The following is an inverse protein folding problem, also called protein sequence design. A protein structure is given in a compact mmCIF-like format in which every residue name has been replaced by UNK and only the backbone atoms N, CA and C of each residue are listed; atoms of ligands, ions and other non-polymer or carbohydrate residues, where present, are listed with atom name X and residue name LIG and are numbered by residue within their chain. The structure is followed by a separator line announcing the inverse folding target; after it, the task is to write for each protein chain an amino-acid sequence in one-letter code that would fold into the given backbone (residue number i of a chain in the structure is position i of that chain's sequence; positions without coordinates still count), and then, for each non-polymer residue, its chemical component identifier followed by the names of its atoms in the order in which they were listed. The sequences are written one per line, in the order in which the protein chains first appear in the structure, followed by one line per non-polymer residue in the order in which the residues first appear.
data_IF_060463895888
#
_entry.id   IF_060463895888
#
_cell.length_a   1.000
_cell.length_b   1.000
_cell.length_c   1.000
_cell.angle_alpha   90.00
_cell.angle_beta   90.00
_cell.angle_gamma   90.00
#
_symmetry.space_group_name_H-M   'P 1'
#
loop_
_entity.id
_entity.type
_entity.pdbx_description
1 polymer ?
#
# COMPACT_ATOMS: atom_id res chain seq x y z
N UNK A 1 -16.20 -10.23 3.24
CA UNK A 1 -16.71 -11.17 4.44
C UNK A 1 -15.07 -11.41 5.23
N UNK A 2 -15.04 -11.94 6.15
CA UNK A 2 -14.66 -12.48 7.08
C UNK A 2 -14.15 -13.87 6.51
N UNK A 3 -13.37 -14.89 6.87
CA UNK A 3 -13.16 -16.23 6.30
C UNK A 3 -14.14 -16.48 7.16
N UNK A 4 -14.86 -18.02 7.21
CA UNK A 4 -15.72 -18.54 7.56
C UNK A 4 -14.86 -19.18 8.73
N UNK A 5 -13.69 -20.02 8.57
CA UNK A 5 -12.48 -20.68 9.41
C UNK A 5 -12.46 -19.73 10.61
N UNK A 6 -12.77 -18.04 10.53
CA UNK A 6 -11.90 -17.44 11.95
C UNK A 6 -13.10 -17.67 12.77
N UNK A 7 -13.93 -18.21 12.54
CA UNK A 7 -15.80 -18.18 13.62
C UNK A 7 -15.80 -17.05 14.34
N UNK A 8 -15.90 -16.00 13.81
CA UNK A 8 -15.40 -14.37 14.56
C UNK A 8 -14.67 -14.05 15.44
N UNK A 9 -13.92 -14.88 16.00
CA UNK A 9 -12.82 -15.09 16.49
C UNK A 9 -11.81 -13.90 16.22
N UNK A 10 -11.87 -12.50 15.57
CA UNK A 10 -11.14 -11.88 15.43
C UNK A 10 -11.37 -10.30 15.71
N UNK A 11 -10.04 -9.54 15.96
CA UNK A 11 -10.74 -8.06 16.40
C UNK A 11 -11.09 -7.20 14.91
N UNK A 12 -12.00 -6.76 14.85
CA UNK A 12 -12.77 -6.41 13.57
C UNK A 12 -12.24 -5.27 13.39
N UNK A 13 -12.00 -4.14 14.21
CA UNK A 13 -10.58 -3.06 13.65
C UNK A 13 -8.88 -3.73 13.61
N UNK A 14 -8.55 -4.92 14.17
CA UNK A 14 -7.59 -5.39 13.19
C UNK A 14 -7.59 -5.77 12.02
N UNK A 15 -8.37 -6.53 11.77
CA UNK A 15 -8.99 -7.05 10.39
C UNK A 15 -9.63 -6.30 9.32
N UNK A 16 -9.84 -5.33 9.74
CA UNK A 16 -9.75 -3.78 8.58
C UNK A 16 -8.46 -3.05 8.55
N UNK A 17 -8.04 -3.05 9.43
CA UNK A 17 -6.58 -2.67 8.99
C UNK A 17 -5.74 -3.21 8.15
N UNK A 18 -5.51 -4.49 8.40
CA UNK A 18 -4.83 -6.01 7.28
C UNK A 18 -5.42 -5.91 6.72
N UNK A 19 -6.29 -5.52 5.96
CA UNK A 19 -7.07 -5.35 4.94
C UNK A 19 -6.90 -3.95 4.17
N UNK A 20 -6.90 -3.07 4.55
CA UNK A 20 -6.62 -1.38 3.85
C UNK A 20 -4.93 -2.02 3.53
N UNK A 21 -3.86 -2.29 4.42
CA UNK A 21 -2.79 -2.65 4.00
C UNK A 21 -2.71 -3.59 2.67
N UNK A 22 -3.48 -4.66 2.97
CA UNK A 22 -3.44 -5.48 1.59
C UNK A 22 -4.00 -4.85 0.56
N UNK A 23 -5.19 -4.02 0.64
CA UNK A 23 -5.25 -2.60 -1.01
C UNK A 23 -4.35 -2.29 -1.07
N UNK A 24 -3.36 -1.41 -0.35
CA UNK A 24 -2.30 -0.79 -0.73
C UNK A 24 -1.10 -1.84 -1.71
N UNK A 25 -1.30 -2.80 -1.59
CA UNK A 25 -0.40 -3.91 -1.88
C UNK A 25 -1.18 -4.17 -3.33
N UNK A 26 -2.21 -4.38 -3.60
CA UNK A 26 -3.01 -4.92 -4.46
C UNK A 26 -3.15 -3.69 -5.54
N UNK A 27 -3.32 -2.00 -5.37
CA UNK A 27 -3.34 -1.37 -6.02
C UNK A 27 -2.24 -1.34 -7.81
N UNK A 28 -2.83 -0.86 -8.60
CA UNK A 28 -2.78 -0.65 -9.93
C UNK A 28 -1.36 -0.45 -10.24
N UNK A 29 -1.08 0.74 -9.81
CA UNK A 29 0.17 1.99 -10.08
C UNK A 29 1.24 1.10 -8.94
N UNK A 30 2.69 1.53 -9.45
CA UNK A 30 3.56 0.92 -8.69
C UNK A 30 4.14 1.10 -7.49
N UNK A 31 3.99 2.74 -8.25
CA UNK A 31 4.33 3.94 -7.02
C UNK A 31 3.65 4.06 -5.85
N UNK A 32 2.14 3.36 -5.85
CA UNK A 32 1.35 3.18 -4.54
C UNK A 32 1.64 2.06 -3.76
N UNK A 33 2.31 1.35 -4.04
CA UNK A 33 2.25 0.09 -3.30
C UNK A 33 3.75 -0.13 -2.36
N UNK A 34 3.10 -0.27 -1.11
CA UNK A 34 4.69 0.47 -0.12
C UNK A 34 5.98 -0.96 -0.19
N UNK A 35 6.75 -0.15 0.61
CA UNK A 35 7.99 -1.36 0.19
C UNK A 35 7.47 -2.52 1.47
N UNK A 36 8.38 -3.73 1.19
CA UNK A 36 7.46 -4.78 1.79
C UNK A 36 8.31 -4.56 3.28
N UNK A 37 9.33 -3.85 3.63
CA UNK A 37 9.56 -3.87 5.01
C UNK A 37 8.34 -2.80 6.16
N UNK A 38 7.99 -1.74 5.56
CA UNK A 38 7.00 -1.35 6.00
C UNK A 38 5.62 -2.07 6.10
N UNK A 39 5.12 -2.89 5.17
CA UNK A 39 3.90 -4.06 5.29
C UNK A 39 3.99 -4.63 6.80
N UNK A 40 5.21 -5.48 6.85
CA UNK A 40 6.07 -6.57 7.99
C UNK A 40 5.65 -5.87 9.40
N UNK A 41 6.34 -3.77 8.99
CA UNK A 41 6.34 -3.17 10.18
C UNK A 41 5.22 -2.72 10.32
N UNK A 42 3.74 -2.88 9.94
CA UNK A 42 2.42 -2.67 10.10
C UNK A 42 2.06 -3.75 10.37
N UNK A 43 1.82 -4.78 10.37
CA UNK A 43 1.81 -5.84 10.36
C UNK A 43 1.90 -6.80 12.14
N UNK A 44 2.86 -6.43 12.41
CA UNK A 44 3.92 -6.48 13.57
C UNK A 44 3.04 -5.86 14.81
N UNK A 45 2.64 -4.16 14.07
CA UNK A 45 1.96 -3.07 15.37
C UNK A 45 0.52 -3.54 15.32
N UNK A 46 0.17 -4.49 14.44
CA UNK A 46 -1.43 -5.19 14.13
C UNK A 46 -1.42 -6.52 15.18
N UNK A 47 -0.37 -7.08 14.90
CA UNK A 47 -0.12 -8.32 15.94
C UNK A 47 -0.04 -7.62 17.05
N UNK A 48 0.77 -7.00 17.92
CA UNK A 48 1.22 -6.39 18.75
C UNK A 48 -0.33 -5.73 19.74
N UNK A 49 -1.29 -4.95 18.92
CA UNK A 49 -2.16 -3.94 19.35
C UNK A 49 -3.32 -5.17 19.24
N UNK A 50 -3.93 -5.98 18.85
CA UNK A 50 -4.71 -6.85 18.98
C UNK A 50 -4.40 -7.92 20.65
N UNK A 51 -3.38 -7.98 21.15
CA UNK A 51 -2.75 -8.37 22.39
C UNK A 51 -3.31 -7.50 23.58
N UNK A 52 -3.78 -6.44 23.57
CA UNK A 52 -3.99 -5.34 24.11
C UNK A 52 -5.43 -4.83 24.52
N UNK A 53 -6.30 -5.51 24.19
CA UNK A 53 -7.83 -4.70 23.65
C UNK A 53 -8.54 -4.20 24.92
N UNK A 54 -7.28 -4.48 26.26
CA UNK A 54 -7.90 -3.01 27.18
C UNK A 54 -7.73 -1.90 27.24
N UNK A 55 -6.81 -1.04 26.46
CA UNK A 55 -6.58 0.27 26.40
C UNK A 55 -5.77 1.08 24.94
N UNK A 56 -6.63 1.34 24.18
CA UNK A 56 -6.18 2.49 23.20
C UNK A 56 -6.90 3.52 23.27
N UNK A 57 -6.14 4.74 23.54
CA UNK A 57 -6.55 5.83 23.11
C UNK A 57 -4.77 6.31 22.15
N UNK A 58 -5.28 7.12 21.18
CA UNK A 58 -4.13 7.82 20.42
C UNK A 58 -2.84 6.86 19.61
N UNK A 59 -2.57 7.15 18.39
CA UNK A 59 -2.74 8.30 17.77
C UNK A 59 -3.35 8.47 16.16
N UNK A 60 -3.70 9.20 16.11
CA UNK A 60 -4.04 10.05 14.81
C UNK A 60 -2.95 10.98 14.18
N UNK A 61 -1.70 11.16 13.93
CA UNK A 61 -1.37 11.86 13.16
C UNK A 61 -0.14 11.31 12.66
N UNK A 62 -0.82 11.36 10.67
CA UNK A 62 0.08 11.70 9.48
C UNK A 62 -0.80 12.47 8.36
N UNK A 63 -1.67 13.18 9.30
CA UNK A 63 -2.43 13.90 7.98
C UNK A 63 -2.13 15.67 7.68
N UNK A 64 -0.66 15.60 7.86
CA UNK A 64 -0.69 17.27 7.17
C UNK A 64 1.32 16.72 6.53
N UNK A 65 1.41 17.06 5.53
CA UNK A 65 1.17 18.01 4.77
C UNK A 65 2.00 17.94 3.21
N UNK A 66 1.28 18.09 2.16
CA UNK A 66 1.19 18.60 1.03
C UNK A 66 2.67 18.04 0.17
N UNK A 67 2.74 17.69 -1.26
CA UNK A 67 3.37 18.19 -2.21
C UNK A 67 2.27 18.21 -3.41
N UNK A 68 1.00 19.36 -3.62
CA UNK A 68 0.89 19.56 -4.67
C UNK A 68 1.90 20.06 -5.36
N UNK A 69 2.80 19.55 -6.61
CA UNK A 69 3.69 19.41 -7.46
C UNK A 69 3.23 19.23 -8.43
N UNK A 70 2.42 20.21 -9.09
CA UNK A 70 1.94 20.51 -10.59
C UNK A 70 3.08 20.78 -11.37
N UNK A 71 3.75 19.12 -12.33
CA UNK A 71 4.59 19.33 -13.05
C UNK A 71 4.14 18.24 -14.62
N UNK A 72 3.78 19.32 -15.38
CA UNK A 72 3.52 19.34 -17.25
C UNK A 72 4.98 18.74 -16.88
N UNK A 73 4.86 17.27 -17.77
CA UNK A 73 6.44 16.47 -18.72
C UNK A 73 5.63 15.71 -19.25
N UNK A 74 4.97 16.27 -20.67
CA UNK A 74 5.89 15.98 -21.63
C UNK A 74 6.22 14.84 -22.69
N UNK A 75 5.37 13.54 -23.12
CA UNK A 75 6.12 12.84 -24.27
C UNK A 75 7.03 12.13 -23.58
N UNK A 76 6.80 10.80 -23.22
CA UNK A 76 8.31 10.18 -23.85
C UNK A 76 7.40 8.42 -24.41
N UNK A 77 7.60 7.99 -25.49
CA UNK A 77 7.14 6.85 -25.85
C UNK A 77 8.22 5.74 -25.96
N UNK A 78 7.65 4.82 -24.92
CA UNK A 78 8.25 3.25 -25.07
C UNK A 78 9.13 2.91 -26.65
N UNK A 79 10.85 3.88 -26.54
CA UNK A 79 11.25 3.18 -27.33
C UNK A 79 12.06 1.93 -27.11
N UNK A 80 11.78 1.18 -27.57
CA UNK A 80 12.14 -0.69 -27.12
C UNK A 80 13.78 -0.36 -28.07
N UNK A 81 14.70 -0.18 -27.63
CA UNK A 81 15.95 -0.25 -28.10
C UNK A 81 16.33 -1.75 -28.21
N UNK A 82 15.79 -2.78 -29.28
CA UNK A 82 16.71 -3.51 -29.93
C UNK A 82 17.95 -3.35 -30.37
N UNK A 83 18.94 -4.63 -30.28
CA UNK A 83 20.10 -4.31 -30.60
C UNK A 83 20.43 -4.30 -31.89
N UNK A 84 19.60 -3.70 -32.75
CA UNK A 84 19.99 -4.23 -34.59
C UNK A 84 19.86 -3.01 -35.25
N UNK A 85 20.55 -1.47 -35.34
CA UNK A 85 20.09 0.16 -35.13
C UNK A 85 19.33 -0.22 -37.14
N UNK A 86 18.26 0.31 -36.81
CA UNK A 86 17.63 0.28 -37.98
C UNK A 86 16.00 0.91 -37.13
N UNK A 87 16.11 2.67 -37.28
CA UNK A 87 15.26 2.86 -36.60
C UNK A 87 14.00 3.12 -38.02
N UNK A 88 12.77 2.57 -37.86
CA UNK A 88 11.34 2.78 -39.08
C UNK A 88 10.11 3.35 -37.72
N UNK A 89 10.27 4.18 -38.21
CA UNK A 89 8.87 5.14 -38.14
C UNK A 89 7.77 4.43 -38.37
N UNK A 90 6.60 3.90 -38.35
CA UNK A 90 4.73 3.90 -38.30
C UNK A 90 4.46 5.56 -37.72
#
# INVERSE_FOLDING_TARGET
MADPFLEEQYPVKGLYQALAVAAMCLQEEADTRPLISDVVTALEFLSVNNKNSESAHQQDNASASASASASASAASPDTYSDSSGEIKSI
#
